data_IF_440675259397
#
_entry.id   IF_440675259397
#
_cell.length_a   1.000
_cell.length_b   1.000
_cell.length_c   1.000
_cell.angle_alpha   90.00
_cell.angle_beta   90.00
_cell.angle_gamma   90.00
#
_symmetry.space_group_name_H-M   'P 1'
#
loop_
_entity.id
_entity.type
_entity.pdbx_description
1 polymer ?
#
# COMPACT_ATOMS: atom_id res chain seq x y z
N UNK A 1 -48.99 -24.82 -3.82
CA UNK A 1 -47.90 -24.87 -3.69
C UNK A 1 -46.55 -24.47 -4.65
N UNK A 2 -47.04 -24.00 -5.73
CA UNK A 2 -46.07 -24.21 -7.34
C UNK A 2 -45.40 -22.93 -7.34
N UNK A 3 -45.75 -21.67 -6.87
CA UNK A 3 -44.78 -20.80 -6.89
C UNK A 3 -43.75 -20.43 -5.55
N UNK A 4 -44.56 -20.94 -4.34
CA UNK A 4 -42.77 -20.78 -3.33
C UNK A 4 -42.00 -21.38 -4.23
N UNK A 5 -41.63 -22.55 -4.52
CA UNK A 5 -40.63 -23.61 -5.49
C UNK A 5 -40.37 -23.18 -5.79
N UNK A 6 -40.70 -22.51 -6.98
CA UNK A 6 -40.46 -21.36 -8.14
C UNK A 6 -39.15 -20.77 -7.69
N UNK A 7 -39.54 -19.53 -6.96
CA UNK A 7 -39.28 -18.14 -6.48
C UNK A 7 -38.01 -19.30 -5.58
N UNK A 8 -37.97 -19.76 -4.88
CA UNK A 8 -37.10 -20.71 -4.45
C UNK A 8 -35.68 -21.10 -4.95
N UNK A 9 -35.71 -21.59 -6.12
CA UNK A 9 -34.78 -22.32 -6.87
C UNK A 9 -34.36 -20.77 -7.77
N UNK A 10 -35.22 -19.82 -8.11
CA UNK A 10 -34.44 -18.39 -8.60
C UNK A 10 -33.35 -17.69 -7.49
N UNK A 11 -33.92 -17.82 -6.47
CA UNK A 11 -32.86 -17.18 -5.60
C UNK A 11 -31.60 -17.91 -5.53
N UNK A 12 -31.61 -19.26 -5.61
CA UNK A 12 -30.10 -20.15 -5.59
C UNK A 12 -29.87 -20.31 -6.69
N UNK A 13 -30.53 -20.15 -7.77
CA UNK A 13 -29.57 -20.06 -8.56
C UNK A 13 -28.83 -18.63 -9.34
N UNK A 14 -29.53 -17.05 -8.71
CA UNK A 14 -29.03 -16.50 -8.88
C UNK A 14 -27.76 -16.12 -7.49
N UNK A 15 -27.86 -16.96 -6.41
CA UNK A 15 -26.65 -17.05 -5.52
C UNK A 15 -25.85 -17.73 -6.07
N UNK A 16 -25.95 -18.96 -6.99
CA UNK A 16 -24.68 -19.37 -7.92
C UNK A 16 -24.05 -18.63 -9.10
N UNK A 17 -24.76 -17.87 -9.60
CA UNK A 17 -24.41 -16.97 -10.59
C UNK A 17 -23.32 -16.12 -9.93
N UNK A 18 -24.12 -15.49 -8.67
CA UNK A 18 -23.24 -14.52 -7.97
C UNK A 18 -21.96 -14.86 -7.37
N UNK A 19 -21.80 -16.17 -7.22
CA UNK A 19 -20.25 -16.67 -6.40
C UNK A 19 -20.16 -17.38 -7.95
N UNK A 20 -19.98 -17.74 -8.51
CA UNK A 20 -19.51 -17.87 -10.59
C UNK A 20 -18.79 -16.32 -10.78
N UNK A 21 -19.76 -15.28 -11.07
CA UNK A 21 -19.08 -14.04 -11.20
C UNK A 21 -17.94 -13.58 -10.14
N UNK A 22 -18.38 -13.84 -8.98
CA UNK A 22 -17.26 -13.06 -8.16
C UNK A 22 -15.73 -13.78 -7.95
N UNK A 23 -15.88 -15.40 -8.17
CA UNK A 23 -15.11 -16.39 -8.42
C UNK A 23 -14.03 -16.27 -9.52
N UNK A 24 -15.19 -15.71 -10.89
CA UNK A 24 -14.06 -15.28 -12.13
C UNK A 24 -13.85 -14.06 -11.89
N UNK A 25 -14.40 -13.00 -11.31
CA UNK A 25 -13.75 -11.90 -10.82
C UNK A 25 -12.22 -12.06 -10.59
N UNK A 26 -11.97 -12.59 -9.17
CA UNK A 26 -11.21 -13.62 -8.60
C UNK A 26 -9.71 -13.88 -9.33
N UNK A 27 -10.47 -15.19 -9.92
CA UNK A 27 -9.11 -15.58 -11.21
C UNK A 27 -9.14 -14.49 -12.28
N UNK A 28 -10.00 -13.92 -12.36
CA UNK A 28 -8.92 -12.96 -13.61
C UNK A 28 -8.46 -11.32 -13.40
N UNK A 29 -8.62 -11.40 -11.66
CA UNK A 29 -7.98 -10.50 -10.75
C UNK A 29 -6.31 -11.00 -10.41
N UNK A 30 -6.46 -12.49 -10.08
CA UNK A 30 -5.23 -13.57 -9.92
C UNK A 30 -4.43 -13.67 -11.08
N UNK A 31 -4.83 -13.64 -12.57
CA UNK A 31 -4.41 -13.90 -13.57
C UNK A 31 -3.90 -12.09 -14.14
N UNK A 32 -4.49 -11.46 -13.98
CA UNK A 32 -4.12 -9.58 -14.31
C UNK A 32 -2.99 -9.69 -13.27
N UNK A 33 -2.35 -10.25 -11.39
CA UNK A 33 -1.84 -9.57 -10.96
C UNK A 33 -0.30 -10.96 -11.11
N UNK A 34 -1.09 -11.83 -12.01
CA UNK A 34 -0.03 -12.71 -12.57
C UNK A 34 0.71 -12.60 -13.73
N UNK A 35 -0.17 -11.65 -14.89
CA UNK A 35 0.49 -11.17 -16.15
C UNK A 35 1.54 -9.79 -15.78
N UNK A 36 1.19 -9.57 -14.90
CA UNK A 36 2.01 -8.07 -14.01
C UNK A 36 3.16 -8.90 -13.15
N UNK A 37 2.84 -9.64 -13.14
CA UNK A 37 4.15 -10.44 -12.03
C UNK A 37 5.09 -11.46 -12.78
N UNK A 38 4.67 -11.24 -14.52
CA UNK A 38 5.82 -12.01 -15.34
C UNK A 38 6.75 -11.56 -15.74
N UNK A 39 7.52 -10.27 -14.00
CA UNK A 39 8.59 -10.39 -14.41
C UNK A 39 9.12 -10.07 -12.95
N UNK A 40 9.69 -11.05 -12.18
CA UNK A 40 10.31 -10.88 -10.77
C UNK A 40 9.07 -10.43 -9.62
N UNK A 41 8.13 -10.35 -9.57
CA UNK A 41 7.35 -9.37 -8.54
C UNK A 41 6.42 -10.40 -8.01
N UNK A 42 6.82 -11.90 -7.99
CA UNK A 42 6.46 -12.87 -6.74
C UNK A 42 7.26 -13.27 -5.87
N UNK A 43 8.83 -12.43 -6.14
CA UNK A 43 9.78 -12.43 -4.89
C UNK A 43 10.15 -10.63 -4.09
N UNK A 44 9.47 -10.73 -3.04
CA UNK A 44 9.74 -9.80 -2.97
C UNK A 44 11.21 -9.09 -2.76
N UNK A 45 11.48 -8.06 -3.71
CA UNK A 45 12.90 -7.75 -3.85
C UNK A 45 13.56 -7.20 -2.49
N UNK A 46 14.13 -8.05 -2.08
CA UNK A 46 14.80 -7.92 -0.93
C UNK A 46 15.99 -6.82 -0.65
N UNK A 47 16.58 -6.35 -1.58
CA UNK A 47 18.01 -5.16 -2.10
C UNK A 47 16.57 -4.09 -1.91
N UNK A 48 15.51 -3.88 -2.80
CA UNK A 48 14.75 -2.74 -2.85
C UNK A 48 13.87 -2.63 -1.38
N UNK A 49 13.28 -3.64 -0.92
CA UNK A 49 13.45 -3.68 0.74
C UNK A 49 13.71 -3.25 1.50
N UNK A 50 15.31 -3.42 1.87
CA UNK A 50 16.12 -2.85 2.85
C UNK A 50 16.27 -1.70 2.35
N UNK A 51 16.73 -1.22 1.65
CA UNK A 51 17.31 0.25 0.74
C UNK A 51 15.84 0.74 1.24
N UNK A 52 14.69 0.65 0.82
CA UNK A 52 13.54 1.42 1.26
C UNK A 52 13.50 1.55 2.45
N UNK A 53 13.40 0.62 3.41
CA UNK A 53 13.26 0.50 4.74
C UNK A 53 14.73 1.65 5.85
N UNK A 54 15.87 1.38 5.10
CA UNK A 54 16.83 2.62 5.79
C UNK A 54 16.63 3.40 5.50
N UNK A 55 16.22 3.83 4.13
CA UNK A 55 16.00 5.51 3.71
C UNK A 55 14.66 6.08 4.40
N UNK A 56 13.46 5.43 4.79
CA UNK A 56 12.48 5.43 5.41
C UNK A 56 12.87 6.05 7.06
N UNK A 57 13.40 5.27 7.59
CA UNK A 57 14.37 5.34 8.57
C UNK A 57 15.16 6.80 8.73
N UNK A 58 15.90 6.68 7.91
CA UNK A 58 16.66 8.37 7.65
C UNK A 58 15.95 9.37 7.43
N UNK A 59 14.41 9.53 6.56
CA UNK A 59 14.22 10.75 6.16
C UNK A 59 13.16 11.22 7.45
N UNK A 60 12.83 9.96 8.19
CA UNK A 60 11.75 10.57 9.12
C UNK A 60 12.29 10.21 10.24
N UNK A 61 13.95 10.59 10.46
CA UNK A 61 14.18 10.40 11.78
C UNK A 61 13.60 9.68 13.05
N UNK A 62 13.05 8.13 12.38
CA UNK A 62 12.98 7.50 13.38
C UNK A 62 13.72 7.42 14.39
N UNK A 63 13.77 7.78 15.35
CA UNK A 63 15.30 7.69 16.91
C UNK A 63 14.91 6.35 17.43
N UNK A 64 13.69 5.97 17.37
CA UNK A 64 13.44 4.50 18.05
C UNK A 64 13.60 3.36 17.02
N UNK A 65 13.30 3.13 15.89
CA UNK A 65 13.80 2.24 14.89
C UNK A 65 15.11 2.69 14.02
N UNK A 66 15.81 3.03 14.46
CA UNK A 66 16.72 3.07 13.51
C UNK A 66 17.83 1.85 12.67
N UNK A 67 17.11 0.68 13.05
CA UNK A 67 17.69 -0.60 12.54
C UNK A 67 16.34 -0.92 11.51
N UNK A 68 16.70 -1.86 10.29
CA UNK A 68 15.30 -2.26 9.30
C UNK A 68 14.55 -3.32 10.27
N UNK A 69 15.06 -4.24 11.36
CA UNK A 69 13.97 -5.06 12.21
C UNK A 69 13.40 -3.99 12.99
N UNK A 70 13.62 -2.74 13.76
CA UNK A 70 13.18 -2.67 14.49
C UNK A 70 11.94 -1.06 14.13
N UNK A 71 12.18 -0.48 12.76
CA UNK A 71 11.30 -0.42 12.00
C UNK A 71 9.71 -1.07 12.06
N UNK A 72 9.96 -2.36 11.27
CA UNK A 72 8.86 -3.28 10.83
C UNK A 72 8.52 -3.84 12.88
N UNK A 73 8.87 -3.58 12.95
CA UNK A 73 8.71 -3.83 14.67
C UNK A 73 7.75 -2.96 15.70
N UNK A 74 8.14 -1.40 14.77
CA UNK A 74 7.50 -0.43 15.33
C UNK A 74 6.66 -0.07 14.31
N UNK A 75 6.04 -0.50 12.92
CA UNK A 75 5.09 -0.64 11.95
C UNK A 75 4.19 -1.50 12.64
N UNK A 76 4.48 -2.79 13.10
CA UNK A 76 3.62 -3.83 13.79
C UNK A 76 3.01 -3.30 15.25
N UNK A 77 3.42 -2.31 15.94
CA UNK A 77 3.63 -1.95 16.83
C UNK A 77 2.02 -0.91 16.79
N UNK A 78 1.97 0.06 15.84
CA UNK A 78 1.33 1.12 15.33
C UNK A 78 0.22 0.10 15.09
N UNK A 79 0.42 -0.93 13.82
CA UNK A 79 -0.58 -1.60 13.68
C UNK A 79 -1.70 -2.02 14.72
N UNK A 80 -0.99 -2.75 15.40
CA UNK A 80 -2.12 -3.65 16.69
C UNK A 80 -1.99 -2.34 17.63
N UNK A 81 -1.82 -1.25 17.84
CA UNK A 81 -2.77 -0.43 18.38
C UNK A 81 -3.90 -0.06 18.77
N UNK A 82 -4.45 -0.04 19.26
CA UNK A 82 -5.91 0.53 19.32
C UNK A 82 -6.69 2.15 19.77
N UNK A 83 -5.20 3.01 19.20
CA UNK A 83 -5.10 4.52 18.92
C UNK A 83 -5.33 4.82 17.71
N UNK A 84 -6.39 5.71 17.46
CA UNK A 84 -6.61 6.29 15.92
C UNK A 84 -5.54 7.03 15.36
N UNK A 85 -4.75 7.78 16.44
CA UNK A 85 -3.76 8.59 16.13
C UNK A 85 -2.51 7.36 15.91
N UNK A 86 -2.03 6.15 16.15
CA UNK A 86 -1.10 5.25 15.69
C UNK A 86 -1.12 4.82 14.22
N UNK A 87 -2.68 4.67 14.50
CA UNK A 87 -2.68 3.84 12.63
C UNK A 87 -2.70 4.71 11.68
N UNK A 88 -2.97 6.11 11.74
CA UNK A 88 -3.03 7.56 10.94
C UNK A 88 -1.16 7.41 10.41
N UNK A 89 -0.44 7.41 11.48
CA UNK A 89 0.97 7.24 11.44
C UNK A 89 1.54 5.92 10.65
N UNK A 90 0.88 4.92 10.94
CA UNK A 90 1.07 3.67 10.61
C UNK A 90 0.99 3.75 8.78
N UNK A 91 -0.28 4.20 8.49
CA UNK A 91 -0.87 4.49 7.02
C UNK A 91 0.14 5.42 6.36
N UNK A 92 0.87 6.59 7.02
CA UNK A 92 1.52 7.68 6.21
C UNK A 92 3.09 6.90 6.13
N UNK A 93 3.45 6.21 6.92
CA UNK A 93 4.14 5.20 7.08
C UNK A 93 4.32 4.21 5.75
N UNK A 94 3.10 3.61 5.58
CA UNK A 94 3.30 2.00 4.91
C UNK A 94 3.01 2.84 3.47
N UNK A 95 2.23 3.84 3.40
CA UNK A 95 1.89 4.92 2.16
C UNK A 95 3.48 5.63 1.32
N UNK A 96 4.47 5.85 2.23
CA UNK A 96 5.69 6.68 1.92
C UNK A 96 6.51 5.57 1.67
N UNK A 97 6.82 4.04 2.32
CA UNK A 97 7.47 3.23 2.49
C UNK A 97 7.01 3.02 0.86
N UNK A 98 6.06 2.42 0.70
CA UNK A 98 4.97 1.18 -0.63
C UNK A 98 5.64 2.11 -1.82
N UNK A 99 5.51 3.46 -1.87
CA UNK A 99 5.62 4.15 -2.62
C UNK A 99 7.09 3.91 -3.05
N UNK A 100 7.72 4.64 -2.45
CA UNK A 100 9.42 4.32 -2.90
C UNK A 100 9.79 2.82 -3.43
N UNK A 101 9.48 1.82 -2.35
CA UNK A 101 9.46 0.15 -2.58
C UNK A 101 9.04 0.05 -4.14
N UNK A 102 7.84 0.20 -4.64
CA UNK A 102 7.18 0.19 -6.18
C UNK A 102 8.52 0.76 -7.12
N UNK A 103 8.44 2.29 -6.82
CA UNK A 103 9.23 2.59 -7.95
C UNK A 103 10.85 2.53 -7.93
N UNK A 104 11.27 1.42 -6.69
CA UNK A 104 12.75 0.81 -6.76
C UNK A 104 12.57 -0.28 -7.64
N UNK A 105 11.81 -1.30 -7.26
CA UNK A 105 11.04 -2.45 -7.64
C UNK A 105 11.01 -2.58 -9.58
N UNK A 106 9.99 -1.76 -9.60
CA UNK A 106 10.01 -0.82 -11.23
C UNK A 106 11.20 -0.40 -12.15
N UNK A 107 11.68 -0.13 -11.60
CA UNK A 107 13.73 0.75 -12.20
C UNK A 107 14.08 -0.71 -12.03
N UNK A 108 14.02 -1.49 -11.12
CA UNK A 108 14.93 -3.08 -11.37
C UNK A 108 14.16 -3.73 -12.87
N UNK A 109 13.14 -3.98 -12.35
CA UNK A 109 11.95 -4.54 -13.82
C UNK A 109 12.56 -4.59 -14.71
N UNK A 110 12.70 -3.10 -15.17
CA UNK A 110 13.13 -1.82 -16.08
C UNK A 110 14.75 -2.42 -16.65
N UNK A 111 15.71 -3.15 -15.63
CA UNK A 111 16.93 -3.32 -16.25
C UNK A 111 17.79 -2.33 -15.55
N UNK A 112 17.70 -1.06 -14.81
CA UNK A 112 17.97 -0.08 -14.77
C UNK A 112 18.88 -0.07 -13.45
N UNK A 113 18.64 -1.21 -12.53
CA UNK A 113 18.61 -1.17 -11.37
C UNK A 113 20.00 -2.43 -10.63
N UNK A 114 20.84 -2.15 -11.81
CA UNK A 114 22.04 -2.63 -11.81
C UNK A 114 23.14 -1.95 -11.29
N UNK A 115 22.88 -0.84 -11.56
CA UNK A 115 23.56 0.75 -11.21
C UNK A 115 23.18 1.45 -10.11
N UNK A 116 24.03 0.79 -8.67
CA UNK A 116 23.94 1.69 -7.47
C UNK A 116 22.43 2.58 -7.33
N UNK A 117 21.31 1.87 -6.61
CA UNK A 117 20.10 1.98 -6.34
C UNK A 117 20.13 3.63 -5.76
N UNK A 118 21.10 4.81 -6.00
CA UNK A 118 21.04 5.77 -5.54
C UNK A 118 19.46 6.30 -6.00
N UNK A 119 18.61 5.90 -5.35
CA UNK A 119 17.10 6.58 -5.04
C UNK A 119 17.61 8.44 -5.15
N UNK A 120 17.32 8.94 -5.88
CA UNK A 120 17.77 10.45 -5.52
C UNK A 120 16.71 10.68 -4.39
N UNK A 121 17.86 11.00 -3.33
CA UNK A 121 16.79 11.47 -2.00
C UNK A 121 16.31 12.59 -2.46
N UNK A 122 16.15 13.71 -3.38
CA UNK A 122 15.97 15.23 -3.78
C UNK A 122 14.16 14.14 -4.32
N UNK A 123 14.35 13.45 -4.79
CA UNK A 123 12.91 12.71 -5.87
C UNK A 123 11.30 12.73 -4.65
N UNK A 124 11.89 11.78 -3.56
CA UNK A 124 11.33 11.61 -2.26
C UNK A 124 11.21 12.61 -1.20
N UNK A 125 12.30 13.68 -1.39
CA UNK A 125 12.01 14.67 -0.52
C UNK A 125 10.78 15.48 -0.79
N UNK A 126 11.29 15.64 -2.42
CA UNK A 126 9.91 16.51 -2.53
C UNK A 126 8.62 15.99 -2.62
N UNK A 127 8.56 14.77 -2.73
CA UNK A 127 7.19 14.12 -2.64
C UNK A 127 6.68 14.17 -1.37
N UNK A 128 7.52 13.50 -0.39
CA UNK A 128 6.96 13.37 1.05
C UNK A 128 6.90 15.34 1.62
N UNK A 129 7.32 15.81 1.10
CA UNK A 129 7.37 17.24 1.29
C UNK A 129 6.12 17.95 0.72
N UNK A 130 5.49 17.54 -0.82
CA UNK A 130 4.31 17.98 -1.17
C UNK A 130 3.57 17.61 0.00
N UNK A 131 3.04 16.12 -0.03
CA UNK A 131 2.10 15.69 1.03
C UNK A 131 2.30 16.06 2.46
N UNK A 132 3.39 16.55 3.16
CA UNK A 132 2.88 17.20 4.51
C UNK A 132 2.72 19.05 4.14
N UNK A 133 2.91 19.74 3.22
CA UNK A 133 2.38 20.62 2.79
C UNK A 133 0.62 20.55 2.96
N UNK A 134 0.17 19.68 2.15
CA UNK A 134 -0.92 19.26 1.90
C UNK A 134 -2.01 18.85 2.92
N UNK A 135 -1.25 18.35 3.96
CA UNK A 135 -2.07 17.84 5.58
C UNK A 135 -1.93 19.38 6.25
N UNK A 136 -1.27 20.68 5.85
CA UNK A 136 -1.66 21.92 6.85
C UNK A 136 -2.46 22.72 5.84
N UNK A 137 -2.60 22.62 4.42
CA UNK A 137 -3.95 23.39 3.71
C UNK A 137 -5.13 22.64 3.92
N UNK A 138 -5.36 21.43 4.12
CA UNK A 138 -6.64 21.38 4.84
C UNK A 138 -7.66 21.50 5.82
N UNK A 139 -6.55 21.69 6.96
CA UNK A 139 -6.65 22.24 8.13
C UNK A 139 -7.10 23.30 8.60
N UNK A 140 -6.77 24.54 7.65
CA UNK A 140 -6.98 25.86 7.29
C UNK A 140 -8.02 26.25 6.82
N UNK A 141 -8.49 25.36 5.46
CA UNK A 141 -9.82 25.48 4.88
C UNK A 141 -11.44 24.98 6.14
N UNK A 142 -11.15 24.29 7.12
CA UNK A 142 -12.37 24.45 7.77
C UNK A 142 -12.44 25.42 9.16
N UNK A 143 -12.08 26.78 8.88
CA UNK A 143 -12.28 27.56 9.76
C UNK A 143 -11.86 29.15 9.21
N UNK A 144 -12.99 28.73 8.23
CA UNK A 144 -13.70 29.92 7.29
C UNK A 144 -15.19 29.82 6.91
N UNK A 145 -16.23 28.63 7.86
CA UNK A 145 -17.89 29.15 7.49
C UNK A 145 -18.15 29.52 9.16
N UNK A 146 -17.86 30.40 9.65
CA UNK A 146 -18.57 30.61 10.99
C UNK A 146 -18.52 32.36 11.11
N UNK A 147 -19.33 32.99 10.19
CA UNK A 147 -19.83 34.31 10.20
C UNK A 147 -21.63 34.29 9.84
#
# INVERSE_FOLDING_TARGET
MSCVYRRWWYLQLSSILMMNLVTANFEIQKQALASISSGNLEEIDHECWELCSMMLIEMKKLKIANTVPGFWNFMMFLQKSNRPRHYNIFINLAQDFWSMYVDCALSRAHGMGRRQLTIPQGWILQRIGSRSMGEKTIKTSNRMTSV
#
